data_IF_577594776340
#
_entry.id   IF_577594776340
#
_cell.length_a   1.000
_cell.length_b   1.000
_cell.length_c   1.000
_cell.angle_alpha   90.00
_cell.angle_beta   90.00
_cell.angle_gamma   90.00
#
_symmetry.space_group_name_H-M   'P 1'
#
loop_
_entity.id
_entity.type
_entity.pdbx_description
1 polymer ?
#
# COMPACT_ATOMS: atom_id res chain seq x y z
N UNK A 1 -0.93 -59.92 -64.12
CA UNK A 1 -2.46 -59.38 -64.73
C UNK A 1 -2.79 -58.52 -63.27
N UNK A 2 -2.53 -57.36 -62.89
CA UNK A 2 -2.59 -56.35 -61.76
C UNK A 2 -4.17 -56.34 -61.20
N UNK A 3 -4.31 -56.51 -59.80
CA UNK A 3 -5.74 -56.50 -59.34
C UNK A 3 -5.94 -55.11 -58.67
N UNK A 4 -7.24 -54.74 -58.30
CA UNK A 4 -8.56 -53.96 -57.73
C UNK A 4 -8.41 -53.11 -56.63
N UNK A 5 -8.54 -51.75 -56.92
CA UNK A 5 -8.21 -50.83 -56.31
C UNK A 5 -9.54 -51.43 -55.00
N UNK A 6 -8.75 -50.89 -53.35
CA UNK A 6 -9.57 -50.75 -52.56
C UNK A 6 -8.84 -49.37 -51.57
N UNK A 7 -9.78 -48.10 -52.01
CA UNK A 7 -9.11 -46.60 -51.52
C UNK A 7 -9.66 -46.91 -49.74
N UNK A 8 -8.82 -47.06 -48.80
CA UNK A 8 -9.43 -46.85 -47.62
C UNK A 8 -9.05 -45.27 -46.82
N UNK A 9 -10.27 -44.37 -47.05
CA UNK A 9 -9.98 -43.16 -46.18
C UNK A 9 -9.80 -43.67 -44.57
N UNK A 10 -8.99 -43.18 -44.45
CA UNK A 10 -8.74 -43.13 -42.83
C UNK A 10 -8.75 -41.52 -42.21
N UNK A 11 -10.19 -41.68 -41.15
CA UNK A 11 -10.48 -40.29 -40.79
C UNK A 11 -9.45 -39.94 -39.20
N UNK A 12 -8.47 -39.14 -39.74
CA UNK A 12 -7.56 -38.68 -38.86
C UNK A 12 -8.74 -37.77 -37.79
N UNK A 13 -8.48 -38.11 -36.68
CA UNK A 13 -9.50 -37.33 -35.68
C UNK A 13 -8.23 -36.18 -35.14
N UNK A 14 -9.19 -35.28 -35.53
CA UNK A 14 -7.96 -33.94 -35.61
C UNK A 14 -7.59 -33.72 -33.56
N UNK A 15 -6.54 -33.98 -32.97
CA UNK A 15 -6.21 -33.41 -31.48
C UNK A 15 -4.94 -32.07 -32.04
N UNK A 16 -5.66 -31.47 -32.40
CA UNK A 16 -5.02 -29.69 -32.16
C UNK A 16 -4.58 -29.45 -30.79
N UNK A 17 -3.45 -29.78 -30.44
CA UNK A 17 -2.94 -29.62 -28.99
C UNK A 17 -2.66 -27.82 -29.19
N UNK A 18 -3.89 -27.65 -28.82
CA UNK A 18 -4.12 -26.22 -28.37
C UNK A 18 -2.86 -25.84 -27.66
N UNK A 19 -1.72 -25.00 -27.99
CA UNK A 19 -0.88 -24.63 -27.12
C UNK A 19 -1.47 -23.65 -26.13
N UNK A 20 -1.52 -24.23 -24.82
CA UNK A 20 -1.62 -23.45 -23.71
C UNK A 20 -0.55 -22.86 -23.51
N UNK A 21 -0.42 -21.30 -23.91
CA UNK A 21 0.81 -20.25 -24.00
C UNK A 21 0.34 -20.63 -22.07
N UNK A 22 1.51 -21.04 -21.60
CA UNK A 22 1.71 -20.72 -20.13
C UNK A 22 2.29 -18.95 -20.50
N UNK A 23 1.10 -18.34 -19.98
CA UNK A 23 1.98 -17.13 -19.68
C UNK A 23 2.11 -17.56 -18.66
N UNK A 24 3.45 -17.26 -17.51
CA UNK A 24 3.66 -17.24 -16.56
C UNK A 24 2.93 -16.24 -16.14
N UNK A 25 1.92 -16.01 -15.23
CA UNK A 25 1.60 -14.68 -14.62
C UNK A 25 2.07 -14.49 -13.58
N UNK A 26 3.21 -13.54 -14.08
CA UNK A 26 3.71 -12.72 -12.96
C UNK A 26 2.92 -12.27 -11.69
N UNK A 27 3.64 -12.68 -10.71
CA UNK A 27 3.25 -12.10 -9.30
C UNK A 27 3.19 -10.84 -8.98
N UNK A 28 1.69 -10.33 -8.80
CA UNK A 28 1.06 -9.40 -8.37
C UNK A 28 2.10 -8.89 -7.09
N UNK A 29 2.75 -7.47 -7.38
CA UNK A 29 3.58 -7.12 -5.92
C UNK A 29 2.51 -6.48 -5.42
N UNK A 30 2.94 -7.07 -3.63
CA UNK A 30 4.34 -7.31 -2.85
C UNK A 30 4.65 -9.29 -3.21
N UNK A 31 3.83 -9.61 -3.40
CA UNK A 31 4.34 -10.95 -3.91
C UNK A 31 5.31 -11.43 -5.05
N UNK A 32 6.50 -12.13 -4.98
CA UNK A 32 6.98 -11.83 -6.15
C UNK A 32 7.61 -13.99 -6.09
N UNK A 33 7.22 -14.86 -5.84
CA UNK A 33 7.45 -15.92 -5.41
C UNK A 33 6.17 -16.86 -4.72
N UNK A 34 6.24 -18.40 -5.33
CA UNK A 34 5.16 -19.42 -5.06
C UNK A 34 5.58 -19.65 -3.06
N UNK A 35 4.49 -18.80 -2.34
CA UNK A 35 4.73 -19.83 -1.26
C UNK A 35 4.17 -20.78 -0.85
N UNK A 36 4.67 -21.65 -0.28
CA UNK A 36 4.27 -23.34 0.56
C UNK A 36 5.05 -23.96 1.91
N UNK A 37 4.43 -24.54 2.15
CA UNK A 37 5.07 -24.96 3.54
C UNK A 37 5.86 -26.13 3.22
N UNK A 38 7.27 -25.88 3.35
CA UNK A 38 8.93 -26.43 2.87
C UNK A 38 9.15 -26.75 4.47
N UNK A 39 10.33 -27.54 4.06
CA UNK A 39 11.47 -27.60 5.10
C UNK A 39 12.72 -27.50 4.85
N UNK A 40 13.50 -26.40 4.76
CA UNK A 40 13.11 -25.84 6.37
C UNK A 40 11.72 -24.40 5.91
N UNK A 41 11.00 -23.61 6.78
CA UNK A 41 9.83 -23.26 6.18
C UNK A 41 10.28 -21.76 5.54
N UNK A 42 9.79 -21.62 4.36
CA UNK A 42 10.05 -20.18 3.95
C UNK A 42 9.80 -18.98 4.89
N UNK A 43 10.11 -17.97 4.87
CA UNK A 43 9.93 -16.59 5.65
C UNK A 43 10.28 -15.69 5.01
N UNK A 44 9.66 -14.05 4.98
CA UNK A 44 10.19 -13.13 4.58
C UNK A 44 8.87 -11.95 4.72
N UNK A 45 9.13 -10.69 4.40
CA UNK A 45 8.15 -9.64 3.91
C UNK A 45 6.93 -9.94 3.05
N UNK A 46 6.77 -10.96 2.51
CA UNK A 46 5.50 -11.44 1.80
C UNK A 46 5.03 -12.21 2.13
N UNK A 47 5.81 -13.29 3.24
CA UNK A 47 4.96 -13.81 4.60
C UNK A 47 4.31 -12.97 5.04
N UNK A 48 4.62 -12.16 5.80
CA UNK A 48 3.78 -11.15 6.64
C UNK A 48 2.53 -10.52 6.53
N UNK A 49 2.81 -10.37 4.92
CA UNK A 49 1.51 -9.47 4.76
C UNK A 49 0.45 -10.31 3.99
N UNK A 50 1.08 -11.75 3.93
CA UNK A 50 0.30 -12.44 3.65
C UNK A 50 -0.94 -12.54 4.91
N UNK A 51 -0.34 -13.47 5.99
CA UNK A 51 -0.88 -13.37 7.03
C UNK A 51 -1.47 -12.23 7.74
N UNK A 52 -1.27 -11.35 7.74
CA UNK A 52 -1.90 -9.82 7.69
C UNK A 52 -3.77 -9.82 6.95
N UNK A 53 -3.53 -10.10 5.76
CA UNK A 53 -4.52 -10.51 5.07
C UNK A 53 -5.44 -11.13 4.99
N UNK A 54 -4.84 -12.65 5.13
CA UNK A 54 -6.00 -13.78 5.28
C UNK A 54 -6.41 -13.66 6.08
N UNK A 55 -6.91 -13.57 7.14
CA UNK A 55 -7.93 -13.58 7.98
C UNK A 55 -9.01 -12.14 7.56
N UNK A 56 -8.74 -11.34 7.18
CA UNK A 56 -9.99 -10.35 6.36
C UNK A 56 -10.76 -11.44 5.77
N UNK A 57 -10.77 -12.61 5.29
CA UNK A 57 -11.25 -13.32 4.41
C UNK A 57 -12.19 -14.17 5.12
N UNK A 58 -13.85 -13.96 5.09
CA UNK A 58 -14.73 -14.50 5.85
C UNK A 58 -14.38 -16.08 5.82
N UNK A 59 -13.72 -17.13 4.83
CA UNK A 59 -13.06 -18.23 5.15
C UNK A 59 -12.29 -18.77 5.94
N UNK A 60 -11.40 -17.63 6.83
CA UNK A 60 -10.21 -17.72 6.94
C UNK A 60 -10.42 -17.75 8.16
N UNK A 61 -9.55 -18.20 9.45
CA UNK A 61 -9.84 -17.97 10.23
C UNK A 61 -8.43 -17.42 10.88
N UNK A 62 -8.51 -16.23 12.21
CA UNK A 62 -7.52 -15.78 12.57
C UNK A 62 -6.40 -16.22 12.95
N UNK A 63 -5.34 -16.22 12.36
CA UNK A 63 -4.31 -16.84 12.27
C UNK A 63 -2.81 -15.93 12.64
N UNK A 64 -1.63 -16.49 13.49
CA UNK A 64 -0.48 -15.66 13.81
C UNK A 64 -0.10 -15.18 12.54
N UNK A 65 0.71 -13.55 12.55
CA UNK A 65 1.64 -13.26 11.72
C UNK A 65 3.48 -13.49 12.54
N UNK A 66 3.52 -14.73 12.37
CA UNK A 66 5.04 -15.14 12.59
C UNK A 66 5.73 -14.44 11.55
N UNK A 67 5.26 -14.49 10.12
CA UNK A 67 6.42 -14.05 9.45
C UNK A 67 6.95 -15.61 8.53
N UNK A 68 6.82 -16.58 8.93
CA UNK A 68 6.66 -18.19 8.54
C UNK A 68 5.73 -18.55 8.15
N UNK A 69 5.83 -19.65 6.82
CA UNK A 69 5.06 -20.19 6.17
C UNK A 69 5.27 -21.01 6.88
N UNK A 70 4.54 -21.42 7.66
CA UNK A 70 3.94 -22.64 8.25
C UNK A 70 2.82 -23.38 8.52
N UNK A 71 2.57 -24.72 9.09
CA UNK A 71 1.06 -25.16 8.78
C UNK A 71 -0.11 -24.57 9.26
N UNK A 72 -0.35 -23.52 10.49
CA UNK A 72 -1.26 -22.91 10.22
C UNK A 72 -1.73 -21.70 8.85
N UNK A 73 -0.22 -20.91 8.20
CA UNK A 73 -0.07 -20.57 6.89
C UNK A 73 -1.07 -21.19 6.13
N UNK A 74 -0.41 -22.32 5.61
CA UNK A 74 -0.74 -23.37 4.84
C UNK A 74 -2.14 -23.96 4.43
N UNK A 75 -2.48 -23.76 5.98
CA UNK A 75 -3.82 -24.55 5.90
C UNK A 75 -5.07 -22.94 5.64
N UNK A 76 -4.54 -21.50 6.53
CA UNK A 76 -5.84 -20.49 5.82
C UNK A 76 -5.21 -20.55 4.55
N UNK A 77 -4.16 -20.18 3.84
CA UNK A 77 -4.18 -20.35 2.07
C UNK A 77 -5.37 -21.59 1.63
N UNK A 78 -5.02 -22.88 2.39
CA UNK A 78 -6.00 -23.98 1.69
C UNK A 78 -7.50 -23.49 1.85
N UNK A 79 -8.27 -22.82 2.86
CA UNK A 79 -9.43 -22.42 3.66
C UNK A 79 -9.71 -21.33 2.30
N UNK A 80 -8.63 -20.55 2.26
CA UNK A 80 -9.30 -19.29 1.49
C UNK A 80 -9.03 -19.59 -0.40
N UNK A 81 -8.66 -20.44 -0.73
CA UNK A 81 -8.85 -21.51 -1.98
C UNK A 81 -9.85 -21.93 -2.21
N UNK A 82 -10.14 -22.57 -0.68
CA UNK A 82 -11.58 -23.58 -0.86
C UNK A 82 -12.59 -22.84 -0.69
N UNK A 83 -12.73 -21.86 -0.30
CA UNK A 83 -13.92 -20.34 -0.36
C UNK A 83 -13.91 -19.56 -1.50
N UNK A 84 -12.75 -19.82 -2.19
CA UNK A 84 -13.15 -18.90 -3.77
C UNK A 84 -13.19 -19.96 -4.36
N UNK A 85 -13.55 -21.47 -4.88
CA UNK A 85 -12.97 -22.34 -5.33
C UNK A 85 -12.04 -22.35 -6.31
N UNK A 86 -10.96 -21.91 -6.03
CA UNK A 86 -9.51 -22.43 -5.84
C UNK A 86 -8.78 -24.16 -5.55
N UNK A 87 -7.81 -24.56 -6.40
CA UNK A 87 -7.19 -25.99 -6.03
C UNK A 87 -6.88 -24.82 -4.13
N UNK A 88 -7.62 -26.08 -3.38
CA UNK A 88 -7.34 -26.02 -1.88
C UNK A 88 -6.29 -26.73 -1.55
N UNK A 89 -4.65 -26.49 -2.09
CA UNK A 89 -3.58 -26.64 -1.95
C UNK A 89 -2.78 -26.06 -0.65
N UNK A 90 -3.45 -25.65 -0.36
CA UNK A 90 -2.47 -24.08 0.65
C UNK A 90 -0.77 -24.09 -0.18
N UNK A 91 -1.02 -23.45 -1.23
CA UNK A 91 0.08 -22.94 -2.04
C UNK A 91 -0.58 -21.74 -2.30
N UNK A 92 0.35 -20.33 -2.09
CA UNK A 92 0.33 -19.60 -2.67
C UNK A 92 0.97 -19.30 -4.07
N UNK A 93 0.17 -19.34 -5.40
CA UNK A 93 0.72 -19.57 -6.85
C UNK A 93 0.64 -17.79 -6.98
N UNK A 94 0.48 -17.69 -7.89
CA UNK A 94 0.43 -15.95 -9.16
C UNK A 94 -1.54 -15.58 -8.81
N UNK A 95 -2.10 -17.20 -9.41
CA UNK A 95 -3.54 -16.44 -9.20
C UNK A 95 -4.34 -16.53 -8.07
N UNK A 96 -3.66 -17.36 -6.96
CA UNK A 96 -4.18 -16.66 -5.43
C UNK A 96 -3.67 -15.62 -5.14
N UNK A 97 -2.52 -15.55 -4.82
CA UNK A 97 -1.70 -14.18 -4.96
C UNK A 97 -2.55 -12.99 -5.36
N UNK A 98 -3.03 -12.87 -6.66
CA UNK A 98 -3.73 -11.93 -7.30
C UNK A 98 -5.01 -11.68 -6.96
N UNK A 99 -6.33 -12.71 -6.21
CA UNK A 99 -6.95 -12.57 -5.75
C UNK A 99 -7.08 -12.09 -4.29
N UNK A 100 -6.09 -12.69 -3.30
CA UNK A 100 -5.82 -12.09 -2.11
C UNK A 100 -5.92 -10.42 -2.22
N UNK A 101 -5.00 -10.20 -3.05
CA UNK A 101 -4.80 -8.75 -3.12
C UNK A 101 -5.83 -7.58 -4.00
N UNK A 102 -6.64 -8.22 -4.54
CA UNK A 102 -7.80 -8.20 -5.16
C UNK A 102 -9.33 -7.79 -4.22
N UNK A 103 -9.44 -9.06 -3.26
CA UNK A 103 -10.44 -9.03 -2.34
C UNK A 103 -9.86 -8.45 -0.87
N UNK A 104 -8.76 -8.55 -0.45
CA UNK A 104 -8.18 -8.29 1.20
C UNK A 104 -7.60 -7.03 1.52
N UNK A 105 -7.43 -6.02 -0.10
CA UNK A 105 -6.83 -5.08 0.16
C UNK A 105 -7.71 -3.87 1.19
N UNK A 106 -8.77 -3.76 0.98
CA UNK A 106 -9.62 -3.08 1.78
C UNK A 106 -9.53 -3.38 3.40
N UNK A 107 -8.98 -2.34 4.09
CA UNK A 107 -8.47 -2.34 5.21
C UNK A 107 -10.04 -2.39 6.16
N UNK A 108 -11.11 -1.54 5.69
CA UNK A 108 -12.07 -1.22 6.48
C UNK A 108 -12.17 0.02 7.58
N UNK A 109 -10.83 0.64 7.57
CA UNK A 109 -10.13 1.50 8.31
C UNK A 109 -11.34 2.79 8.37
N UNK A 110 -11.50 3.45 9.01
CA UNK A 110 -12.41 4.57 9.43
C UNK A 110 -11.44 5.58 10.29
N UNK A 111 -11.55 6.93 10.05
CA UNK A 111 -11.33 7.72 10.47
C UNK A 111 -12.30 8.03 11.61
N UNK A 112 -12.00 8.30 13.18
CA UNK A 112 -12.90 8.29 14.26
C UNK A 112 -13.20 9.74 14.58
N UNK A 113 -12.50 10.66 13.45
CA UNK A 113 -13.11 12.36 13.54
C UNK A 113 -12.03 12.94 14.95
N UNK A 114 -11.45 12.07 15.77
CA UNK A 114 -10.84 12.62 16.88
C UNK A 114 -9.05 12.84 16.34
N UNK A 115 -8.75 13.65 17.68
CA UNK A 115 -7.10 13.49 17.53
C UNK A 115 -6.98 13.34 19.01
N UNK A 116 -6.02 11.64 18.61
CA UNK A 116 -5.61 10.98 20.08
C UNK A 116 -4.82 11.78 21.18
N UNK A 117 -5.14 11.51 22.45
CA UNK A 117 -4.12 12.55 23.21
C UNK A 117 -2.82 12.65 23.42
N UNK A 118 -2.06 13.43 23.24
CA UNK A 118 -0.64 13.45 23.45
C UNK A 118 -0.05 13.86 21.76
N UNK A 119 -0.98 14.25 21.13
CA UNK A 119 -0.42 14.84 19.50
C UNK A 119 -1.05 16.16 19.56
N UNK A 120 -0.47 17.02 19.06
CA UNK A 120 -0.63 18.43 18.80
C UNK A 120 -1.69 18.81 17.21
N UNK A 121 -1.68 17.92 16.40
CA UNK A 121 -2.38 18.29 15.46
C UNK A 121 -2.81 16.63 14.46
N UNK A 122 -3.83 16.82 13.64
CA UNK A 122 -3.75 15.23 12.79
C UNK A 122 -4.29 15.51 11.47
N UNK A 123 -3.75 14.66 10.52
CA UNK A 123 -4.34 15.42 9.09
C UNK A 123 -4.73 14.07 8.78
N UNK A 124 -5.98 14.51 8.37
CA UNK A 124 -7.11 13.47 7.42
C UNK A 124 -6.97 13.68 6.10
N UNK A 125 -6.66 12.72 5.29
CA UNK A 125 -7.10 12.31 4.07
C UNK A 125 -7.58 11.29 3.25
N UNK A 126 -9.17 11.38 2.92
CA UNK A 126 -9.85 10.42 2.45
C UNK A 126 -9.39 9.99 1.30
N UNK A 127 -9.11 9.45 0.50
CA UNK A 127 -8.67 8.65 -0.56
C UNK A 127 -9.70 7.64 -1.34
N UNK A 128 -9.85 7.73 -2.56
CA UNK A 128 -10.41 6.67 -3.34
C UNK A 128 -9.49 5.69 -3.35
N UNK A 129 -10.13 4.23 -3.78
CA UNK A 129 -9.53 2.81 -4.19
C UNK A 129 -8.41 3.58 -5.34
N UNK A 130 -9.67 4.20 -6.14
CA UNK A 130 -8.78 5.23 -7.36
C UNK A 130 -7.91 6.02 -6.92
N UNK A 131 -6.46 6.02 -6.72
CA UNK A 131 -5.81 7.04 -6.28
C UNK A 131 -5.81 8.24 -7.32
N UNK A 132 -5.66 8.12 -8.35
CA UNK A 132 -5.54 9.26 -9.75
C UNK A 132 -6.84 10.32 -8.83
N UNK A 133 -7.16 10.11 -8.15
CA UNK A 133 -8.47 10.94 -7.80
C UNK A 133 -7.77 11.97 -6.33
N UNK A 134 -7.88 12.95 -6.58
CA UNK A 134 -7.51 14.17 -5.66
C UNK A 134 -8.52 14.58 -5.11
N UNK A 135 -8.76 14.68 -3.28
CA UNK A 135 -9.36 14.96 -2.43
C UNK A 135 -8.97 15.68 -1.51
N UNK A 136 -9.94 16.42 -0.45
CA UNK A 136 -9.71 17.26 0.24
C UNK A 136 -9.27 16.86 1.43
N UNK A 137 -8.29 17.00 1.87
CA UNK A 137 -7.37 16.14 3.24
C UNK A 137 -7.99 17.88 4.18
N UNK A 138 -8.09 17.34 5.42
CA UNK A 138 -8.13 18.40 6.26
C UNK A 138 -7.09 18.14 7.83
N UNK A 139 -7.18 19.70 8.08
CA UNK A 139 -5.82 19.73 9.02
C UNK A 139 -6.45 19.99 10.34
N UNK A 140 -6.67 19.21 11.53
CA UNK A 140 -7.13 19.57 12.81
C UNK A 140 -5.96 19.66 13.76
N UNK A 141 -6.23 20.88 15.17
CA UNK A 141 -5.91 20.95 16.10
C UNK A 141 -5.80 19.97 17.37
N UNK A 142 -5.10 19.32 18.18
CA UNK A 142 -5.50 18.98 19.63
C UNK A 142 -6.94 18.70 19.95
N UNK A 143 -7.78 19.60 20.11
CA UNK A 143 -9.05 19.50 20.00
C UNK A 143 -10.32 19.32 18.93
N UNK A 144 -9.56 18.89 17.93
CA UNK A 144 -10.55 18.34 16.68
C UNK A 144 -11.18 19.73 16.14
N UNK A 145 -10.86 20.90 16.46
CA UNK A 145 -11.10 21.87 15.39
C UNK A 145 -9.81 21.77 14.16
N UNK A 146 -11.12 22.23 13.04
CA UNK A 146 -10.71 22.32 12.04
C UNK A 146 -10.15 23.69 11.23
N UNK A 147 -8.62 23.39 11.06
CA UNK A 147 -7.79 24.55 11.04
C UNK A 147 -7.26 25.17 9.59
N UNK A 148 -7.59 23.71 8.48
CA UNK A 148 -7.35 24.05 7.17
C UNK A 148 -7.42 23.31 6.56
N UNK A 149 -8.10 23.10 4.91
CA UNK A 149 -8.93 21.92 4.44
C UNK A 149 -8.06 22.51 2.74
N UNK A 150 -7.18 21.46 2.53
CA UNK A 150 -6.02 21.52 1.17
C UNK A 150 -6.48 20.40 0.54
N UNK A 151 -6.16 20.55 -1.31
CA UNK A 151 -6.16 19.27 -1.73
C UNK A 151 -5.04 18.64 -1.66
N UNK A 152 -5.15 16.87 -1.99
CA UNK A 152 -4.27 16.43 -1.87
C UNK A 152 -4.29 15.00 -3.01
N UNK A 153 -3.28 14.66 -3.10
CA UNK A 153 -2.87 13.52 -3.98
C UNK A 153 -2.48 12.60 -3.09
N UNK A 154 -3.08 11.31 -3.58
CA UNK A 154 -1.98 10.42 -2.66
C UNK A 154 -1.37 8.94 -3.91
N UNK A 155 -1.69 9.20 -4.85
CA UNK A 155 -1.16 8.65 -6.31
C UNK A 155 0.15 7.94 -6.13
N UNK A 156 0.82 6.73 -6.15
CA UNK A 156 1.84 6.37 -6.30
C UNK A 156 2.21 6.14 -7.71
N UNK A 157 3.34 5.57 -8.37
CA UNK A 157 3.97 5.15 -9.44
C UNK A 157 2.81 4.18 -10.43
N UNK A 158 2.92 3.90 -11.59
CA UNK A 158 2.66 3.47 -12.60
C UNK A 158 3.77 2.01 -12.53
N UNK A 159 3.21 0.96 -12.51
CA UNK A 159 4.24 -0.34 -13.93
C UNK A 159 4.42 -0.05 -15.30
N UNK A 160 5.08 -0.62 -15.73
CA UNK A 160 5.82 -0.26 -17.07
C UNK A 160 4.13 -0.57 -17.94
N UNK A 161 3.28 -1.48 -17.51
CA UNK A 161 2.08 -1.38 -18.05
C UNK A 161 1.29 -0.31 -18.23
N UNK A 162 1.38 0.78 -17.39
CA UNK A 162 0.25 2.02 -17.24
C UNK A 162 -0.47 1.97 -16.14
N UNK A 163 -0.10 0.60 -15.62
CA UNK A 163 -0.99 0.12 -14.46
C UNK A 163 -1.00 0.72 -12.91
N UNK A 164 -1.91 1.36 -12.21
CA UNK A 164 -1.59 1.50 -10.62
C UNK A 164 -0.64 0.50 -10.02
N UNK A 165 0.08 0.67 -9.31
CA UNK A 165 0.85 0.17 -7.82
C UNK A 165 0.24 0.27 -6.75
N UNK A 166 -0.06 -0.91 -5.58
CA UNK A 166 -0.85 -1.03 -5.02
C UNK A 166 0.07 -0.55 -4.11
N UNK A 167 -0.79 0.09 -2.68
CA UNK A 167 -0.79 0.10 -1.42
C UNK A 167 0.65 -0.27 -0.77
N UNK A 168 0.75 -1.89 -0.55
CA UNK A 168 1.59 -2.68 -0.13
C UNK A 168 2.60 -2.70 -0.96
N UNK A 169 3.16 -2.00 -1.93
CA UNK A 169 3.88 -1.59 -2.75
C UNK A 169 5.16 -0.52 -2.56
N UNK A 170 6.50 -0.40 -2.41
CA UNK A 170 7.51 0.10 -2.02
C UNK A 170 7.20 1.90 -2.39
N UNK A 171 6.79 1.37 -3.95
CA UNK A 171 6.26 2.86 -5.28
C UNK A 171 5.07 3.30 -5.16
N UNK A 172 4.24 2.18 -4.50
CA UNK A 172 2.73 1.93 -5.03
C UNK A 172 2.40 3.14 -4.35
N UNK A 173 0.84 3.54 -3.88
CA UNK A 173 0.07 4.43 -3.74
C UNK A 173 -0.22 4.28 -1.47
N UNK A 174 -0.60 5.38 -1.45
CA UNK A 174 -0.16 5.65 -0.14
C UNK A 174 -1.09 5.08 0.55
N UNK A 175 -0.46 4.43 1.46
CA UNK A 175 -1.18 3.31 2.66
C UNK A 175 -2.33 3.66 3.18
N UNK A 176 -3.59 2.95 3.70
CA UNK A 176 -4.30 3.36 4.46
C UNK A 176 -4.12 3.08 5.83
N UNK A 177 -4.80 3.78 6.70
CA UNK A 177 -4.56 3.97 8.25
C UNK A 177 -4.39 4.59 8.75
N UNK A 178 -4.21 4.76 10.43
CA UNK A 178 -3.43 5.33 11.48
C UNK A 178 -2.14 5.37 11.77
N UNK A 179 -1.29 6.46 11.43
CA UNK A 179 0.09 6.66 10.93
C UNK A 179 0.55 7.55 11.88
N UNK A 180 1.65 7.73 12.94
CA UNK A 180 1.89 8.78 13.61
C UNK A 180 3.37 9.55 12.36
N UNK A 181 2.81 11.00 12.83
CA UNK A 181 3.29 11.74 12.01
C UNK A 181 4.13 12.90 12.24
N UNK A 182 5.30 13.31 11.56
CA UNK A 182 5.80 14.29 12.56
C UNK A 182 6.19 15.38 11.06
N UNK A 183 6.53 17.09 11.35
CA UNK A 183 7.27 17.75 10.75
C UNK A 183 9.02 17.66 11.26
N UNK A 184 9.40 17.67 9.57
CA UNK A 184 11.14 17.61 9.69
C UNK A 184 11.36 18.72 8.71
N UNK A 185 12.27 19.04 8.88
CA UNK A 185 13.08 20.13 7.54
C UNK A 185 13.56 19.82 6.55
N UNK A 186 13.43 20.39 5.42
CA UNK A 186 13.22 20.14 4.03
C UNK A 186 14.16 19.03 3.60
N UNK A 187 13.51 18.57 2.87
CA UNK A 187 14.42 17.69 1.97
C UNK A 187 15.55 18.51 1.02
N UNK A 188 16.98 18.09 0.61
CA UNK A 188 17.78 18.62 -0.06
C UNK A 188 17.59 19.14 -1.51
N UNK A 189 16.57 18.23 -1.81
CA UNK A 189 16.05 18.34 -3.49
C UNK A 189 14.87 19.45 -3.66
N UNK A 190 14.73 20.88 -3.75
CA UNK A 190 13.86 21.42 -3.64
C UNK A 190 12.74 21.60 -4.97
N UNK A 191 13.31 20.64 -6.01
CA UNK A 191 12.43 20.24 -6.94
C UNK A 191 11.77 19.30 -6.68
N UNK A 192 12.32 18.35 -5.97
CA UNK A 192 11.41 16.62 -5.86
C UNK A 192 10.48 17.44 -4.36
N UNK A 193 10.93 18.04 -3.95
CA UNK A 193 10.09 18.03 -2.51
C UNK A 193 10.11 19.25 -1.92
N UNK A 194 9.76 20.29 -2.79
CA UNK A 194 9.85 21.71 -2.05
C UNK A 194 10.70 22.45 -1.65
N UNK A 195 10.79 24.01 -1.85
CA UNK A 195 11.48 24.33 -0.39
C UNK A 195 11.30 24.18 1.29
N UNK A 196 9.90 23.84 1.29
CA UNK A 196 9.29 24.19 2.98
C UNK A 196 9.45 22.47 3.54
N UNK A 197 9.63 22.52 4.69
CA UNK A 197 9.28 21.40 5.86
C UNK A 197 8.37 20.34 4.53
N UNK A 198 8.71 19.18 5.42
CA UNK A 198 7.85 18.10 5.24
C UNK A 198 7.62 17.31 6.16
N UNK A 199 6.41 16.99 6.29
CA UNK A 199 5.50 15.85 7.34
C UNK A 199 5.80 14.56 6.91
N UNK A 200 6.24 13.78 7.79
CA UNK A 200 6.67 12.55 7.62
C UNK A 200 6.11 11.39 8.23
N UNK A 201 5.09 10.38 7.15
CA UNK A 201 4.98 9.42 7.45
C UNK A 201 5.50 8.02 8.48
N UNK A 202 5.49 7.83 9.85
CA UNK A 202 6.76 7.55 10.73
C UNK A 202 6.41 5.88 11.19
N UNK A 203 4.88 5.43 11.87
CA UNK A 203 4.80 3.87 12.12
C UNK A 203 3.46 3.98 12.09
N UNK A 204 3.14 3.04 11.21
CA UNK A 204 1.16 2.95 11.40
C UNK A 204 0.64 1.86 12.65
N UNK A 205 -0.10 2.79 12.91
CA UNK A 205 -0.96 2.27 14.37
C UNK A 205 -2.01 1.67 14.15
N UNK A 206 -2.41 1.48 13.32
CA UNK A 206 -3.93 1.19 12.05
C UNK A 206 -3.88 0.84 10.84
N UNK A 207 -4.77 0.06 10.69
CA UNK A 207 -5.04 -0.65 9.27
C UNK A 207 -3.75 -0.95 8.18
N UNK A 208 -4.01 -1.16 6.73
CA UNK A 208 -2.61 -1.13 6.31
C UNK A 208 -1.56 -0.93 6.96
N UNK A 209 -1.39 0.46 7.10
CA UNK A 209 -0.36 1.41 7.58
C UNK A 209 0.45 0.20 8.55
N UNK A 210 -0.41 -0.42 9.02
CA UNK A 210 -0.12 -1.53 10.49
C UNK A 210 0.45 -2.47 9.94
N UNK A 211 0.18 -3.02 9.29
CA UNK A 211 0.52 -4.54 8.82
C UNK A 211 1.98 -4.93 9.13
N UNK A 212 2.16 -5.80 9.80
CA UNK A 212 3.63 -6.34 10.15
C UNK A 212 3.30 -7.44 11.50
N UNK A 213 4.51 -7.58 11.82
CA UNK A 213 4.35 -9.00 12.60
C UNK A 213 4.13 -8.51 14.61
N UNK A 214 4.04 -7.61 14.59
CA UNK A 214 3.88 -6.93 15.95
C UNK A 214 3.30 -5.07 16.35
N UNK A 215 3.22 -4.52 16.93
CA UNK A 215 2.74 -3.15 17.04
C UNK A 215 4.55 -2.33 16.80
N UNK A 216 5.10 -3.11 16.75
CA UNK A 216 6.97 -2.38 16.86
C UNK A 216 7.48 -2.64 15.58
N UNK A 217 6.89 -3.64 14.65
CA UNK A 217 7.33 -3.65 13.43
C UNK A 217 5.95 -3.80 12.15
N UNK A 218 6.17 -2.97 11.79
CA UNK A 218 4.91 -1.95 10.70
C UNK A 218 5.27 -1.54 9.64
N UNK A 219 4.08 -1.89 8.60
CA UNK A 219 4.60 -1.27 7.18
C UNK A 219 5.17 -0.37 7.31
N UNK A 220 4.68 0.63 7.43
CA UNK A 220 5.49 1.71 7.25
C UNK A 220 6.63 2.44 8.20
N UNK A 221 7.07 0.93 9.26
CA UNK A 221 8.29 1.54 9.61
C UNK A 221 9.40 0.32 8.86
N UNK A 222 9.19 -0.61 8.85
CA UNK A 222 9.85 -1.45 8.71
C UNK A 222 10.05 -2.18 7.02
N UNK A 223 8.76 -1.98 6.36
CA UNK A 223 8.17 -2.92 4.49
C UNK A 223 8.91 -1.41 3.84
N UNK A 224 7.90 -0.51 4.52
CA UNK A 224 7.90 0.94 3.23
C UNK A 224 8.15 2.41 4.07
N UNK A 225 9.08 2.57 4.62
CA UNK A 225 9.50 3.97 4.68
C UNK A 225 9.54 5.34 4.00
N UNK A 226 9.67 6.33 4.27
CA UNK A 226 9.47 7.70 3.04
C UNK A 226 8.64 8.31 2.49
N UNK A 227 7.71 7.97 3.44
CA UNK A 227 6.39 8.56 2.65
C UNK A 227 6.10 9.88 3.59
N UNK A 228 5.85 11.09 2.75
CA UNK A 228 6.00 12.43 3.18
C UNK A 228 5.15 13.06 2.53
N UNK A 229 4.47 13.96 3.52
CA UNK A 229 3.39 14.88 2.62
C UNK A 229 4.05 16.31 2.67
N UNK A 230 4.12 16.54 1.29
CA UNK A 230 4.88 17.99 0.71
C UNK A 230 4.76 18.05 -0.74
N UNK A 231 5.57 18.98 -1.42
CA UNK A 231 5.04 19.71 -2.67
C UNK A 231 6.37 19.67 -3.43
N UNK A 232 6.42 20.15 -4.95
CA UNK A 232 7.71 20.07 -5.41
C UNK A 232 7.72 21.43 -6.68
N UNK A 233 8.75 21.83 -6.92
CA UNK A 233 8.53 22.22 -8.36
C UNK A 233 8.49 21.50 -9.66
N UNK A 234 6.89 21.60 -9.83
CA UNK A 234 6.41 20.69 -10.49
C UNK A 234 6.40 21.41 -12.25
N UNK A 235 7.84 21.05 -12.77
CA UNK A 235 7.74 22.29 -13.65
C UNK A 235 6.46 21.91 -15.11
N UNK A 236 6.03 23.25 -15.85
CA UNK A 236 4.85 23.34 -16.29
C UNK A 236 3.44 22.43 -15.78
N UNK A 237 3.67 23.08 -14.64
CA UNK A 237 2.10 21.97 -14.05
C UNK A 237 1.64 23.54 -13.85
N UNK A 238 0.34 23.52 -13.44
CA UNK A 238 -0.42 24.94 -13.38
C UNK A 238 -1.59 24.32 -12.01
N UNK A 239 -2.29 24.78 -10.20
CA UNK A 239 -3.17 24.47 -9.97
C UNK A 239 -4.95 23.93 -10.44
N UNK A 240 -5.15 23.96 -11.69
CA UNK A 240 -6.16 23.54 -12.09
C UNK A 240 -5.94 21.99 -12.77
N UNK A 241 -4.37 21.29 -12.59
CA UNK A 241 -4.39 20.67 -13.25
C UNK A 241 -4.06 19.33 -12.21
N UNK A 242 -4.54 18.27 -12.10
CA UNK A 242 -4.09 17.37 -11.40
C UNK A 242 -2.41 17.56 -10.93
N UNK A 243 -1.88 17.12 -9.82
CA UNK A 243 -0.59 17.03 -9.06
C UNK A 243 0.16 16.25 -9.91
N UNK A 244 1.25 15.89 -10.06
CA UNK A 244 1.93 15.03 -10.67
C UNK A 244 1.77 14.22 -9.71
N UNK A 245 2.33 12.77 -10.05
CA UNK A 245 2.44 11.71 -9.17
C UNK A 245 3.70 11.25 -8.29
N UNK A 246 3.67 10.29 -7.37
CA UNK A 246 4.45 10.31 -5.98
C UNK A 246 4.66 9.02 -6.30
N UNK A 247 5.77 8.38 -5.67
CA UNK A 247 6.83 7.39 -5.42
C UNK A 247 5.61 7.06 -4.07
N UNK A 248 3.99 7.11 -3.82
CA UNK A 248 3.69 7.25 -2.86
C UNK A 248 3.37 8.16 -1.71
N UNK A 249 4.25 9.13 -1.56
CA UNK A 249 3.91 10.12 -1.00
C UNK A 249 2.70 11.13 -0.87
N UNK A 250 2.63 12.02 0.08
CA UNK A 250 1.13 12.82 0.01
C UNK A 250 1.37 13.97 -1.00
N UNK A 251 1.06 14.67 -2.00
CA UNK A 251 1.63 16.19 -2.71
C UNK A 251 0.57 16.66 -2.72
N UNK A 252 0.54 17.59 -2.02
CA UNK A 252 0.01 19.48 -1.84
C UNK A 252 0.23 20.43 -2.43
N UNK A 253 -0.44 21.18 -2.59
CA UNK A 253 -0.11 22.28 -3.57
C UNK A 253 1.38 23.02 -2.71
N UNK A 254 2.21 24.07 -3.40
CA UNK A 254 2.95 24.78 -2.70
C UNK A 254 2.48 25.97 -1.63
N UNK A 255 1.22 26.24 -2.25
CA UNK A 255 0.94 27.59 -1.13
C UNK A 255 0.11 27.04 -0.23
N UNK A 256 -0.58 26.05 0.05
CA UNK A 256 -1.17 25.01 0.54
C UNK A 256 0.04 24.69 2.13
N UNK A 257 0.99 23.47 1.51
CA UNK A 257 2.11 23.32 2.41
C UNK A 257 2.87 24.50 2.98
N UNK A 258 2.77 25.43 2.80
CA UNK A 258 3.50 26.55 3.12
C UNK A 258 2.44 27.09 4.43
N UNK A 259 1.30 26.87 4.10
CA UNK A 259 -0.32 27.13 4.89
C UNK A 259 0.08 26.63 6.39
N UNK A 260 0.44 25.10 5.90
CA UNK A 260 0.32 24.05 6.60
C UNK A 260 1.31 24.36 7.63
N UNK A 261 2.41 24.54 7.19
CA UNK A 261 3.74 24.45 8.25
C UNK A 261 3.59 26.05 9.03
N UNK A 262 3.24 27.56 8.62
CA UNK A 262 3.26 28.17 9.71
C UNK A 262 2.02 27.90 10.50
N UNK A 263 0.74 27.81 10.03
CA UNK A 263 -0.33 26.74 10.98
C UNK A 263 0.60 25.68 12.55
N UNK A 264 1.46 24.54 11.47
CA UNK A 264 2.28 23.72 12.76
C UNK A 264 3.05 24.58 13.08
N UNK A 265 3.86 25.28 13.10
CA UNK A 265 4.78 26.33 13.86
C UNK A 265 4.60 27.12 14.51
N UNK A 266 3.70 28.10 13.86
CA UNK A 266 3.38 29.45 14.73
C UNK A 266 2.26 29.04 15.60
N UNK A 267 1.24 28.71 15.49
CA UNK A 267 0.07 28.38 15.67
C UNK A 267 0.01 27.06 16.99
N UNK A 268 0.58 26.01 16.46
CA UNK A 268 0.49 24.67 17.20
C UNK A 268 1.44 24.26 17.99
N UNK A 269 3.02 25.07 17.81
CA UNK A 269 4.04 25.15 18.22
C UNK A 269 4.55 23.93 18.10
N UNK A 270 4.50 23.06 17.19
CA UNK A 270 4.90 21.85 16.45
C UNK A 270 6.89 22.26 16.27
N UNK A 271 7.34 21.25 16.79
CA UNK A 271 9.07 21.81 16.21
C UNK A 271 8.98 20.81 15.09
N UNK A 272 10.21 21.61 14.03
CA UNK A 272 10.63 21.22 13.23
C UNK A 272 11.45 19.99 13.51
N UNK A 273 11.86 19.00 13.62
CA UNK A 273 13.23 18.23 13.89
C UNK A 273 13.68 18.37 12.57
N UNK A 274 15.22 18.34 12.76
CA UNK A 274 15.98 17.84 11.65
C UNK A 274 15.51 16.45 10.76
N UNK A 275 16.28 16.48 9.45
CA UNK A 275 15.53 15.65 8.44
C UNK A 275 16.39 14.41 9.18
N UNK A 276 15.76 13.64 9.17
CA UNK A 276 16.22 11.97 9.67
C UNK A 276 16.67 11.18 8.14
N UNK A 277 16.34 11.52 6.93
CA UNK A 277 16.58 10.85 5.80
C UNK A 277 15.78 9.43 5.99
N UNK A 278 17.06 8.32 5.84
CA UNK A 278 16.36 7.02 5.76
C UNK A 278 16.79 6.56 7.32
N UNK A 279 17.34 7.19 8.34
CA UNK A 279 17.19 6.43 9.46
C UNK A 279 16.19 5.75 10.18
N UNK A 280 16.41 4.36 10.31
CA UNK A 280 15.84 3.57 11.26
C UNK A 280 16.33 2.95 12.58
N UNK A 281 15.80 3.15 13.69
CA UNK A 281 14.54 3.45 14.23
C UNK A 281 14.41 5.09 14.26
N UNK A 282 13.07 5.83 13.81
CA UNK A 282 13.06 7.28 13.70
C UNK A 282 13.59 7.73 15.13
N UNK A 283 14.12 8.71 15.00
CA UNK A 283 14.91 9.18 16.16
C UNK A 283 14.02 10.30 17.36
N UNK A 284 13.35 10.57 16.51
CA UNK A 284 12.18 11.81 17.26
C UNK A 284 10.93 10.90 17.66
N UNK A 285 10.18 11.23 18.79
CA UNK A 285 9.10 11.74 18.81
C UNK A 285 8.12 12.59 18.41
N UNK A 286 7.09 11.27 17.38
CA UNK A 286 5.97 12.03 16.01
C UNK A 286 4.86 13.41 17.37
N UNK A 287 4.88 14.73 16.80
CA UNK A 287 4.17 15.55 17.55
C UNK A 287 2.14 15.42 16.78
N UNK A 288 2.44 14.56 15.73
CA UNK A 288 1.05 14.23 15.19
C UNK A 288 0.60 12.89 14.79
N UNK A 289 -0.66 12.89 14.24
CA UNK A 289 -0.98 11.93 13.21
C UNK A 289 -1.43 12.14 12.22
N UNK A 290 -1.37 10.84 11.22
CA UNK A 290 -1.54 10.72 9.83
C UNK A 290 -3.19 10.09 9.84
N UNK A 291 -4.33 10.01 9.37
CA UNK A 291 -5.32 9.08 8.92
C UNK A 291 -5.80 9.11 7.60
N UNK A 292 -4.57 8.02 6.92
CA UNK A 292 -5.78 8.01 5.18
C UNK A 292 -6.62 6.69 5.31
N UNK A 293 -7.88 7.33 5.27
CA UNK A 293 -8.67 6.89 5.35
C UNK A 293 -9.38 6.61 4.10
N UNK A 294 -9.81 4.90 3.31
CA UNK A 294 -10.37 5.43 1.90
C UNK A 294 -12.21 5.08 1.92
N UNK A 295 -12.55 5.87 1.36
CA UNK A 295 -13.80 6.63 1.08
C UNK A 295 -14.54 6.04 -0.33
N UNK A 296 -15.88 5.32 -0.57
CA UNK A 296 -15.86 4.86 -1.69
C UNK A 296 -15.66 3.08 -1.76
#
# INVERSE_FOLDING_TARGET
MLDRYVFTLSFAFLFSVAEMSNKVDSFPAPFYRVLSLENPPMEGKDVVILQNLLPRSPFVRPISTSGVYDRETSEAVASYQKGNGLPSNGVLNATTASLVLKQLMYDGYRDDHTVPSGYKFKVHVPVYKDRTIETNATLYDSNNKVLYTFRARCHGAMNAAGKDINQLTRNGNTPTGLVTFDLNSPEPDPKSFGPYPVIRAVKGLKGNAAIGKNKDDTFLSDYRSGILMHTGEWDHWNPSEPMPNSHGCIHVHPTDLKNIDDILVHKLGVVIHKNPFEENPYPYVPQGILSVEQIG
#
